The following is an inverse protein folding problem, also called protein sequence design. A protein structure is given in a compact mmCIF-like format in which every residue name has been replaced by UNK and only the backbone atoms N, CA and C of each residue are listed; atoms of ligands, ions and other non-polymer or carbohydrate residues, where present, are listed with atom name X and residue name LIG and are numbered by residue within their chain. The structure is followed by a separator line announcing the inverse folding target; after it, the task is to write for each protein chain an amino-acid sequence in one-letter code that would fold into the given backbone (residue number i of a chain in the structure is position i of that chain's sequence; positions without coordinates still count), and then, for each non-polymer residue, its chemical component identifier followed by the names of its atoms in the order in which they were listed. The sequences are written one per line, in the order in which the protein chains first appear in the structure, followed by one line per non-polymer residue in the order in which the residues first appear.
data_IF_649574249394
#
_entry.id   IF_649574249394
#
_cell.length_a   1.000
_cell.length_b   1.000
_cell.length_c   1.000
_cell.angle_alpha   90.00
_cell.angle_beta   90.00
_cell.angle_gamma   90.00
#
_symmetry.space_group_name_H-M   'P 1'
#
loop_
_entity.id
_entity.type
_entity.pdbx_description
1 polymer ?
#
# COMPACT_ATOMS: atom_id res chain seq x y z
N UNK A 1 5.16 1.06 -26.98
CA UNK A 1 6.45 2.00 -26.64
C UNK A 1 6.96 1.51 -25.12
N UNK A 2 5.78 1.31 -24.20
CA UNK A 2 5.57 0.91 -23.03
C UNK A 2 6.28 -0.43 -22.87
N UNK A 3 5.45 -1.19 -23.23
CA UNK A 3 6.33 -2.87 -23.34
C UNK A 3 7.62 -2.96 -23.78
N UNK A 4 8.16 -2.56 -24.47
CA UNK A 4 9.72 -2.43 -25.19
C UNK A 4 10.34 -1.76 -23.41
N UNK A 5 10.55 -0.35 -23.39
CA UNK A 5 10.81 -0.21 -22.21
C UNK A 5 11.13 -0.91 -20.78
N UNK A 6 9.72 -1.61 -20.47
CA UNK A 6 9.80 -2.69 -19.34
C UNK A 6 10.56 -3.84 -19.63
N UNK A 7 10.50 -4.31 -21.00
CA UNK A 7 11.34 -5.64 -21.35
C UNK A 7 12.82 -4.97 -21.40
N UNK A 8 13.31 -3.77 -21.87
CA UNK A 8 14.36 -3.52 -21.33
C UNK A 8 15.03 -3.31 -20.07
N UNK A 9 14.32 -2.92 -19.76
CA UNK A 9 14.45 -3.10 -18.09
C UNK A 9 14.94 -4.22 -17.30
N UNK A 10 13.96 -5.03 -17.36
CA UNK A 10 14.15 -6.86 -17.20
C UNK A 10 15.27 -7.03 -17.41
N UNK A 11 15.71 -6.63 -18.72
CA UNK A 11 17.02 -7.44 -19.38
C UNK A 11 18.54 -6.43 -19.11
N UNK A 12 18.11 -5.34 -18.58
CA UNK A 12 19.53 -4.50 -18.07
C UNK A 12 19.51 -5.01 -15.90
N UNK A 13 18.56 -5.61 -15.83
CA UNK A 13 18.68 -5.87 -14.43
C UNK A 13 19.73 -7.00 -14.30
N UNK A 14 18.93 -8.01 -15.71
CA UNK A 14 19.63 -9.11 -15.11
C UNK A 14 20.91 -9.03 -15.53
N UNK A 15 21.77 -7.90 -16.72
CA UNK A 15 23.32 -7.71 -16.69
C UNK A 15 23.26 -6.70 -15.40
N UNK A 16 22.63 -6.66 -14.35
CA UNK A 16 23.47 -6.26 -13.27
C UNK A 16 23.73 -4.73 -13.45
N UNK A 17 22.71 -3.76 -14.74
CA UNK A 17 22.79 -2.09 -15.17
C UNK A 17 21.95 -1.83 -14.15
N UNK A 18 21.90 -1.43 -13.07
CA UNK A 18 20.58 -0.34 -12.34
C UNK A 18 20.36 0.43 -12.67
N UNK A 19 21.73 2.10 -12.70
CA UNK A 19 21.05 2.83 -13.69
C UNK A 19 20.09 2.51 -14.85
N UNK A 20 20.33 1.95 -16.31
CA UNK A 20 19.85 1.47 -16.90
C UNK A 20 18.39 0.92 -16.99
N UNK A 21 18.48 -0.07 -15.99
CA UNK A 21 17.06 -0.26 -15.38
C UNK A 21 15.92 0.34 -14.73
N UNK A 22 16.87 1.46 -13.68
CA UNK A 22 15.89 2.69 -13.54
C UNK A 22 15.23 2.87 -14.31
N UNK A 23 15.90 4.10 -15.05
CA UNK A 23 15.66 5.03 -16.52
C UNK A 23 14.89 4.13 -17.68
N UNK A 24 14.69 2.77 -17.32
CA UNK A 24 13.88 1.80 -18.58
C UNK A 24 12.29 1.89 -17.87
N UNK A 25 12.37 1.28 -16.13
CA UNK A 25 11.19 1.41 -15.63
C UNK A 25 10.56 2.86 -15.40
N UNK A 26 11.34 3.69 -15.45
CA UNK A 26 10.33 5.23 -15.41
C UNK A 26 9.66 5.76 -16.34
N UNK A 27 10.55 5.44 -17.95
CA UNK A 27 10.40 5.52 -19.67
C UNK A 27 9.01 4.33 -19.41
N UNK A 28 8.87 3.24 -19.25
CA UNK A 28 7.60 2.42 -18.80
C UNK A 28 6.97 2.71 -18.08
N UNK A 29 6.75 3.37 -17.22
CA UNK A 29 5.88 4.44 -16.42
C UNK A 29 5.46 4.74 -17.17
N UNK A 30 6.04 6.10 -18.40
CA UNK A 30 5.33 7.42 -18.60
C UNK A 30 4.64 6.59 -19.27
N UNK A 31 4.85 5.30 -20.41
CA UNK A 31 4.03 5.42 -21.75
C UNK A 31 3.56 4.70 -21.01
N UNK A 32 3.07 3.64 -19.94
CA UNK A 32 1.77 3.15 -19.69
C UNK A 32 0.62 4.15 -19.26
N UNK A 33 1.11 5.00 -18.54
CA UNK A 33 0.22 6.21 -18.18
C UNK A 33 -0.45 6.94 -18.98
N UNK A 34 0.45 7.22 -19.90
CA UNK A 34 -0.03 8.06 -21.22
C UNK A 34 -1.35 7.09 -22.30
N UNK A 35 -1.52 5.67 -22.25
CA UNK A 35 -1.90 5.24 -22.60
C UNK A 35 -3.01 4.47 -21.44
N UNK A 36 -3.27 5.36 -20.54
CA UNK A 36 -4.20 5.03 -19.19
C UNK A 36 -4.43 3.74 -18.62
N UNK A 37 -2.74 3.23 -18.69
CA UNK A 37 -3.29 1.64 -18.26
C UNK A 37 -2.48 1.89 -16.93
N UNK A 38 -3.25 2.35 -16.11
CA UNK A 38 -2.50 2.85 -14.59
C UNK A 38 -1.84 2.05 -13.65
N UNK A 39 -2.01 0.36 -14.07
CA UNK A 39 -1.99 -0.58 -13.65
C UNK A 39 -0.11 -1.08 -13.51
N UNK A 40 -0.18 -1.01 -14.95
CA UNK A 40 1.48 -1.32 -15.36
C UNK A 40 2.57 -0.11 -15.15
N UNK A 41 1.48 1.05 -15.39
CA UNK A 41 2.41 2.18 -14.80
C UNK A 41 3.03 2.43 -13.46
N UNK A 42 1.97 1.94 -12.41
CA UNK A 42 2.24 2.28 -10.78
C UNK A 42 3.17 1.11 -10.40
N UNK A 43 3.02 0.11 -11.09
CA UNK A 43 4.03 -1.44 -11.33
C UNK A 43 5.36 -0.71 -11.64
N UNK A 44 5.38 -0.07 -12.70
CA UNK A 44 6.90 0.50 -13.60
C UNK A 44 7.47 1.11 -12.61
N UNK A 45 6.40 2.25 -11.94
CA UNK A 45 7.09 3.06 -11.06
C UNK A 45 7.82 2.45 -9.64
N UNK A 46 6.56 1.52 -8.72
CA UNK A 46 7.14 0.84 -7.88
C UNK A 46 8.87 0.20 -8.03
N UNK A 47 8.67 -0.81 -9.69
CA UNK A 47 10.24 -1.34 -9.94
C UNK A 47 11.18 -0.19 -10.00
N UNK A 48 10.78 0.84 -10.63
CA UNK A 48 12.18 1.84 -10.92
C UNK A 48 12.39 2.33 -9.15
N UNK A 49 11.45 2.87 -8.24
CA UNK A 49 11.83 3.04 -7.03
C UNK A 49 12.95 1.97 -6.41
N UNK A 50 12.42 1.02 -6.14
CA UNK A 50 13.16 -0.41 -5.65
C UNK A 50 14.59 -0.25 -6.24
N UNK A 51 14.68 -0.11 -7.44
CA UNK A 51 16.01 -0.68 -7.74
C UNK A 51 16.94 0.83 -7.60
N UNK A 52 16.12 1.92 -7.53
CA UNK A 52 16.91 3.91 -7.38
C UNK A 52 17.45 3.23 -5.58
N UNK A 53 16.59 2.30 -4.89
CA UNK A 53 16.98 1.58 -3.52
C UNK A 53 18.24 1.12 -3.54
N UNK A 54 18.07 0.10 -4.04
CA UNK A 54 18.67 -1.69 -4.76
C UNK A 54 20.16 -0.49 -4.65
N UNK A 55 19.77 0.26 -5.49
CA UNK A 55 21.68 0.66 -6.08
C UNK A 55 22.07 2.14 -5.45
N UNK A 56 21.15 2.28 -4.30
CA UNK A 56 21.71 3.40 -3.88
C UNK A 56 21.95 5.14 -5.03
N UNK A 57 20.96 4.96 -6.32
CA UNK A 57 21.02 5.82 -7.35
C UNK A 57 20.02 7.08 -6.84
N UNK A 58 20.52 8.55 -7.40
CA UNK A 58 20.11 9.26 -7.02
C UNK A 58 19.09 9.49 -8.60
N UNK A 59 17.79 9.88 -7.58
CA UNK A 59 15.93 9.72 -8.25
C UNK A 59 15.44 10.62 -7.97
N UNK A 60 14.70 11.64 -8.53
CA UNK A 60 13.91 12.35 -8.55
C UNK A 60 12.44 11.53 -7.56
N UNK A 61 12.77 11.92 -6.16
CA UNK A 61 11.79 11.03 -5.16
C UNK A 61 10.29 11.88 -5.38
N UNK A 62 10.29 12.97 -5.20
CA UNK A 62 9.46 13.73 -5.04
C UNK A 62 7.84 13.39 -6.60
N UNK A 63 9.02 13.34 -8.04
CA UNK A 63 8.27 13.11 -8.91
C UNK A 63 7.65 11.33 -8.76
N UNK A 64 8.67 10.47 -8.55
CA UNK A 64 8.51 9.06 -8.51
C UNK A 64 7.40 9.06 -7.40
N UNK A 65 7.71 9.22 -6.33
CA UNK A 65 6.53 8.95 -4.99
C UNK A 65 4.95 9.42 -5.39
N UNK A 66 4.87 11.02 -6.31
CA UNK A 66 3.76 11.35 -6.69
C UNK A 66 2.95 10.69 -7.86
N UNK A 67 3.97 9.79 -9.06
CA UNK A 67 3.21 8.97 -9.52
C UNK A 67 2.52 7.65 -8.75
N UNK A 68 3.12 7.22 -8.14
CA UNK A 68 2.73 5.77 -7.19
C UNK A 68 1.94 5.80 -6.53
N UNK A 69 1.51 7.27 -5.84
CA UNK A 69 0.48 7.96 -4.67
C UNK A 69 -0.88 7.65 -5.62
N UNK A 70 -0.73 8.85 -6.77
CA UNK A 70 -1.72 9.02 -7.78
C UNK A 70 -2.42 7.25 -8.62
N UNK A 71 -1.22 6.63 -8.91
CA UNK A 71 -1.96 5.04 -9.52
C UNK A 71 -2.11 4.22 -8.56
N UNK A 72 -1.94 4.18 -6.77
CA UNK A 72 -2.60 3.46 -6.07
C UNK A 72 -3.71 4.11 -5.59
N UNK A 73 -3.93 5.27 -5.82
CA UNK A 73 -5.05 5.90 -5.12
C UNK A 73 -6.17 5.95 -6.37
N UNK A 74 -5.96 5.69 -7.83
CA UNK A 74 -6.62 5.23 -8.83
C UNK A 74 -7.23 3.89 -8.58
N UNK A 75 -6.55 3.36 -8.59
CA UNK A 75 -6.77 1.36 -8.57
C UNK A 75 -7.24 1.32 -7.49
N UNK A 76 -7.48 2.16 -6.18
CA UNK A 76 -7.97 1.67 -5.12
C UNK A 76 -9.36 2.13 -5.18
N UNK A 77 -9.39 3.32 -5.75
CA UNK A 77 -10.96 3.62 -6.26
C UNK A 77 -11.61 2.49 -6.73
N UNK A 78 -11.17 2.44 -7.76
CA UNK A 78 -11.98 1.44 -8.36
C UNK A 78 -11.76 -0.18 -7.92
N UNK A 79 -11.26 -0.60 -7.29
CA UNK A 79 -11.58 -1.40 -6.28
C UNK A 79 -12.26 -1.71 -5.23
N UNK A 80 -13.15 -0.04 -4.65
CA UNK A 80 -13.63 -0.25 -3.76
C UNK A 80 -15.06 -0.11 -4.66
N UNK A 81 -15.19 0.23 -5.81
CA UNK A 81 -16.71 0.31 -6.54
C UNK A 81 -16.80 -1.29 -6.90
N UNK A 82 -16.28 -2.06 -6.57
CA UNK A 82 -16.24 -3.28 -7.43
C UNK A 82 -16.35 -3.95 -6.02
N UNK A 83 -16.26 -3.73 -4.59
CA UNK A 83 -16.08 -4.30 -3.78
C UNK A 83 -14.86 -4.97 -3.03
N UNK A 84 -14.16 -4.59 -3.81
CA UNK A 84 -12.18 -5.31 -3.11
C UNK A 84 -12.07 -4.57 -1.85
N UNK A 85 -12.74 -4.40 -1.20
CA UNK A 85 -12.36 -3.74 -0.26
C UNK A 85 -10.94 -3.92 0.79
N UNK A 86 -10.68 -5.05 1.15
CA UNK A 86 -9.24 -5.40 1.39
C UNK A 86 -7.95 -5.13 0.76
N UNK A 87 -8.11 -4.86 -1.07
CA UNK A 87 -7.15 -5.06 -1.91
C UNK A 87 -7.40 -3.14 -2.04
N UNK A 88 -8.00 -2.67 -1.74
CA UNK A 88 -8.26 -0.71 -1.68
C UNK A 88 -7.76 -0.25 -0.75
N UNK A 89 -8.09 -0.88 0.46
CA UNK A 89 -7.44 -0.48 1.79
C UNK A 89 -5.75 -0.74 1.72
N UNK A 90 -5.14 -2.00 1.63
CA UNK A 90 -3.75 -2.28 1.39
C UNK A 90 -3.13 -1.17 0.34
N UNK A 91 -4.07 -0.45 -0.53
CA UNK A 91 -3.56 0.22 -1.56
C UNK A 91 -3.18 1.63 -1.04
N UNK A 92 -4.47 2.02 -0.47
CA UNK A 92 -4.23 3.49 0.06
C UNK A 92 -3.35 3.61 1.10
N UNK A 93 -3.16 2.27 1.91
CA UNK A 93 -1.89 2.04 3.22
C UNK A 93 -0.65 2.54 2.59
N UNK A 94 -0.49 1.45 1.73
CA UNK A 94 0.86 1.50 0.90
C UNK A 94 1.11 3.43 -0.22
N UNK A 95 0.08 3.90 -0.44
CA UNK A 95 -0.01 5.29 -0.79
C UNK A 95 0.40 5.91 0.41
N UNK A 96 -0.14 5.98 1.28
CA UNK A 96 0.62 6.88 2.72
C UNK A 96 1.86 6.89 3.24
N UNK A 97 2.41 5.68 2.92
CA UNK A 97 4.10 5.58 2.97
C UNK A 97 4.80 6.26 1.97
N UNK A 98 4.31 6.55 0.87
CA UNK A 98 5.03 7.31 0.11
C UNK A 98 4.59 8.47 0.45
N UNK A 99 3.41 9.20 0.61
CA UNK A 99 3.13 10.19 0.82
C UNK A 99 3.79 10.94 2.33
N UNK A 100 3.88 10.28 2.85
CA UNK A 100 4.89 10.59 4.42
C UNK A 100 6.09 10.96 4.15
N UNK A 101 7.36 10.34 3.30
CA UNK A 101 7.99 10.64 2.76
C UNK A 101 8.36 12.16 2.26
N UNK A 102 7.29 12.37 1.69
CA UNK A 102 7.13 14.12 0.85
C UNK A 102 7.61 14.78 2.31
N UNK A 103 8.21 15.85 1.68
CA UNK A 103 8.44 17.24 2.42
C UNK A 103 7.40 18.29 2.52
N UNK A 104 6.53 17.94 1.46
CA UNK A 104 4.74 18.74 1.54
C UNK A 104 3.68 18.03 2.17
N UNK A 105 4.15 16.58 2.87
CA UNK A 105 3.10 16.22 3.46
C UNK A 105 2.67 16.51 5.25
N UNK A 106 1.28 16.69 4.75
CA UNK A 106 0.43 17.56 5.49
C UNK A 106 -0.12 16.31 6.84
N UNK A 107 0.11 16.15 8.35
CA UNK A 107 -0.63 15.54 8.83
C UNK A 107 -2.01 14.96 8.68
N UNK A 108 -2.76 16.24 8.53
CA UNK A 108 -4.24 16.04 8.32
C UNK A 108 -5.08 15.27 7.03
N UNK A 109 -4.03 15.51 5.86
CA UNK A 109 -4.71 14.59 5.15
C UNK A 109 -3.93 12.68 5.27
N UNK A 110 -2.79 12.87 5.95
CA UNK A 110 -2.57 11.40 6.21
C UNK A 110 -3.81 10.99 6.99
N UNK A 111 -4.09 11.39 7.96
CA UNK A 111 -5.22 11.55 9.49
C UNK A 111 -6.62 10.62 8.39
N UNK A 112 -6.94 11.90 7.44
CA UNK A 112 -8.13 11.84 6.60
C UNK A 112 -8.11 10.19 5.70
N UNK A 113 -6.57 9.90 5.38
CA UNK A 113 -6.61 8.49 4.39
C UNK A 113 -6.36 7.38 5.33
N UNK A 114 -6.15 7.60 6.49
CA UNK A 114 -6.01 6.44 7.54
C UNK A 114 -7.44 6.16 7.85
N UNK A 115 -8.29 7.11 8.57
CA UNK A 115 -9.82 7.37 9.26
C UNK A 115 -10.61 6.45 7.68
N UNK A 116 -10.12 6.07 6.46
CA UNK A 116 -10.97 5.78 5.61
C UNK A 116 -10.74 4.09 5.35
N UNK A 117 -9.09 4.02 5.87
CA UNK A 117 -8.74 2.57 5.66
C UNK A 117 -8.74 1.47 6.50
N UNK A 118 -9.63 2.48 7.97
CA UNK A 118 -10.08 1.36 9.12
C UNK A 118 -11.52 1.04 8.64
N UNK A 119 -12.21 1.48 7.88
CA UNK A 119 -13.61 1.45 7.09
C UNK A 119 -13.60 0.58 6.59
N UNK A 120 -12.72 0.41 5.47
CA UNK A 120 -12.97 -0.55 4.47
C UNK A 120 -12.10 -2.11 4.71
N UNK A 121 -11.22 -2.07 6.04
CA UNK A 121 -10.84 -3.34 6.06
C UNK A 121 -11.95 -3.95 6.96
N UNK A 122 -12.54 -2.98 7.82
CA UNK A 122 -13.88 -3.73 8.65
C UNK A 122 -14.61 -3.78 7.90
N UNK A 123 -15.13 -3.22 6.76
CA UNK A 123 -16.18 -4.03 5.92
C UNK A 123 -15.71 -5.02 5.14
N UNK A 124 -14.43 -4.95 4.41
CA UNK A 124 -13.61 -6.73 4.63
C UNK A 124 -13.82 -7.67 5.15
N UNK A 125 -13.61 -7.88 6.32
CA UNK A 125 -13.92 -8.66 7.33
C UNK A 125 -15.14 -9.18 7.42
N UNK A 126 -16.27 -8.09 7.67
CA UNK A 126 -17.28 -8.68 7.62
C UNK A 126 -18.27 -9.35 6.44
N UNK A 127 -17.49 -8.87 5.39
CA UNK A 127 -18.38 -9.48 4.35
C UNK A 127 -18.43 -11.00 3.96
N UNK A 128 -17.36 -11.94 4.78
CA UNK A 128 -17.26 -13.53 5.25
C UNK A 128 -17.53 -14.32 3.82
N UNK A 129 -17.14 -13.73 2.70
CA UNK A 129 -17.02 -14.41 1.90
C UNK A 129 -15.28 -14.49 0.86
N UNK A 130 -14.74 -14.08 2.47
CA UNK A 130 -13.20 -14.33 1.78
C UNK A 130 -12.47 -15.72 2.57
N UNK A 131 -11.59 -15.66 2.16
CA UNK A 131 -10.55 -17.02 3.04
C UNK A 131 -10.32 -16.41 4.27
N UNK A 132 -10.13 -17.30 5.42
CA UNK A 132 -9.92 -17.17 6.55
C UNK A 132 -8.91 -16.02 7.25
N UNK A 133 -8.19 -16.43 6.33
CA UNK A 133 -6.33 -15.60 6.40
C UNK A 133 -6.96 -14.40 6.48
N UNK A 134 -7.57 -14.05 5.12
CA UNK A 134 -7.73 -12.61 5.39
C UNK A 134 -8.68 -11.58 5.96
N UNK A 135 -9.98 -12.54 6.44
CA UNK A 135 -10.68 -12.06 7.32
C UNK A 135 -9.87 -11.81 8.47
N UNK A 136 -9.09 -12.25 9.11
CA UNK A 136 -8.01 -12.16 10.18
C UNK A 136 -7.47 -10.72 9.92
N UNK A 137 -6.86 -11.23 8.61
CA UNK A 137 -6.00 -10.03 8.49
C UNK A 137 -6.76 -8.47 8.09
N UNK A 138 -7.62 -8.59 7.77
CA UNK A 138 -8.65 -7.35 7.88
C UNK A 138 -8.93 -6.84 9.17
N UNK A 139 -9.59 -7.81 10.16
CA UNK A 139 -9.28 -7.09 11.18
C UNK A 139 -8.27 -6.45 11.93
N UNK A 140 -7.26 -7.03 11.95
CA UNK A 140 -5.92 -6.54 12.29
C UNK A 140 -5.32 -5.29 11.62
N UNK A 141 -5.63 -5.10 10.51
CA UNK A 141 -5.74 -4.09 10.07
C UNK A 141 -6.35 -2.85 9.85
N UNK A 142 -7.69 -3.41 10.41
CA UNK A 142 -8.80 -2.12 10.81
C UNK A 142 -8.53 -1.77 12.48
N UNK A 143 -8.45 -2.60 13.64
CA UNK A 143 -7.69 -2.49 14.71
C UNK A 143 -6.18 -1.19 14.43
N UNK A 144 -5.32 -1.84 13.81
CA UNK A 144 -4.04 -0.86 13.88
C UNK A 144 -4.18 0.45 12.65
N UNK A 145 -5.27 0.37 12.32
CA UNK A 145 -5.63 1.80 11.45
C UNK A 145 -6.52 2.53 12.60
N UNK A 146 -7.27 2.22 13.49
CA UNK A 146 -7.78 2.73 14.30
C UNK A 146 -7.09 3.14 15.90
N UNK A 147 -6.09 2.37 15.93
CA UNK A 147 -4.70 2.96 16.68
C UNK A 147 -4.10 4.27 15.94
N UNK A 148 -3.80 4.22 14.95
CA UNK A 148 -2.99 5.83 14.30
C UNK A 148 -3.99 6.59 14.29
N UNK A 149 -5.49 6.38 14.05
CA UNK A 149 -6.46 6.96 14.47
C UNK A 149 -6.77 7.82 15.76
N UNK A 150 -5.91 7.60 16.97
CA UNK A 150 -5.61 7.55 18.10
C UNK A 150 -7.09 7.20 18.94
N UNK A 151 -7.37 5.87 18.35
CA UNK A 151 -8.64 5.17 18.87
C UNK A 151 -8.52 3.63 19.82
N UNK A 152 -7.75 3.79 20.74
CA UNK A 152 -7.05 2.67 21.10
C UNK A 152 -8.59 1.58 21.88
N UNK A 153 -9.11 2.03 22.39
CA UNK A 153 -10.61 1.15 22.38
C UNK A 153 -11.14 0.70 21.69
N UNK A 154 -11.31 1.41 20.54
CA UNK A 154 -11.81 0.66 19.33
C UNK A 154 -10.91 -0.09 18.83
N UNK A 155 -9.53 -0.19 18.44
CA UNK A 155 -8.70 -1.47 18.14
C UNK A 155 -8.86 -2.44 18.44
N UNK A 156 -9.16 -2.43 20.77
CA UNK A 156 -9.54 -3.62 21.25
C UNK A 156 -11.14 -4.03 21.09
N UNK A 157 -12.01 -3.34 20.33
CA UNK A 157 -13.11 -3.93 20.25
C UNK A 157 -12.71 -4.77 18.96
N UNK A 158 -12.40 -4.31 17.74
CA UNK A 158 -12.03 -4.87 16.57
C UNK A 158 -11.41 -5.86 16.44
N UNK A 159 -10.40 -5.96 17.44
CA UNK A 159 -9.42 -7.27 17.51
C UNK A 159 -10.29 -8.40 18.22
N UNK A 160 -11.07 -8.53 18.96
CA UNK A 160 -12.17 -8.83 19.66
C UNK A 160 -12.89 -9.84 18.96
N UNK A 161 -13.57 -9.19 17.76
CA UNK A 161 -14.59 -9.45 17.06
C UNK A 161 -13.67 -10.49 15.92
N UNK A 162 -12.43 -11.17 16.55
CA UNK A 162 -11.58 -12.17 15.53
C UNK A 162 -12.18 -13.53 16.54
N UNK A 163 -13.16 -14.01 16.08
CA UNK A 163 -14.31 -15.43 16.81
C UNK A 163 -13.63 -16.75 16.18
N UNK A 164 -12.02 -16.80 15.66
CA UNK A 164 -11.55 -17.46 15.21
C UNK A 164 -10.52 -17.80 16.29
N UNK A 165 -9.82 -18.92 16.52
CA UNK A 165 -8.86 -19.74 17.55
C UNK A 165 -7.75 -19.85 16.50
N UNK A 166 -6.28 -19.73 17.24
CA UNK A 166 -5.31 -20.33 17.07
C UNK A 166 -3.87 -19.49 17.02
N UNK A 167 -2.58 -19.78 17.54
CA UNK A 167 -1.68 -19.78 17.70
C UNK A 167 -1.33 -18.29 16.60
N UNK A 168 -1.29 -18.54 15.93
CA UNK A 168 -1.04 -17.05 14.44
C UNK A 168 -1.80 -15.81 14.94
N UNK A 169 -3.57 -16.25 15.41
CA UNK A 169 -4.70 -15.50 15.80
C UNK A 169 -4.13 -15.00 17.21
N UNK A 170 -3.92 -15.20 17.82
CA UNK A 170 -3.36 -14.90 19.15
C UNK A 170 -2.04 -14.02 19.02
N UNK A 171 -1.23 -14.45 18.43
CA UNK A 171 -0.42 -13.63 18.13
C UNK A 171 -0.74 -12.13 17.69
N UNK A 172 -1.65 -12.39 16.32
CA UNK A 172 -2.10 -11.02 15.94
C UNK A 172 -2.64 -10.11 17.03
N UNK A 173 -3.14 -10.76 18.33
CA UNK A 173 -4.51 -10.02 19.42
C UNK A 173 -3.14 -9.16 20.06
N UNK A 174 -2.27 -9.84 20.48
CA UNK A 174 -1.21 -9.42 21.14
C UNK A 174 -0.55 -8.52 20.65
N UNK A 175 0.42 -8.52 18.91
CA UNK A 175 0.39 -7.42 18.59
C UNK A 175 -0.04 -6.16 18.61
N UNK A 176 -1.17 -6.18 18.29
CA UNK A 176 -2.13 -5.23 18.43
C UNK A 176 -1.94 -4.54 20.01
N UNK A 177 -2.33 -5.40 21.24
CA UNK A 177 -1.78 -4.88 22.40
C UNK A 177 -0.63 -3.75 22.58
N UNK A 178 0.16 -4.79 22.19
CA UNK A 178 1.79 -4.40 22.12
C UNK A 178 1.55 -2.91 21.80
N UNK A 179 1.00 -2.80 20.24
CA UNK A 179 1.07 -1.77 19.55
C UNK A 179 0.54 -0.26 20.17
N UNK A 180 -0.68 -0.46 20.92
CA UNK A 180 -1.23 0.35 22.05
C UNK A 180 -0.33 0.91 23.32
N UNK A 181 -0.01 0.01 23.39
CA UNK A 181 1.11 -0.13 24.80
C UNK A 181 2.19 0.86 24.68
N UNK A 182 2.65 0.84 23.38
CA UNK A 182 4.01 1.36 22.60
C UNK A 182 3.27 3.09 22.25
N UNK A 183 2.33 3.10 21.33
CA UNK A 183 2.41 3.94 20.96
C UNK A 183 1.36 5.30 22.35
N UNK A 184 1.05 4.56 23.80
CA UNK A 184 0.54 5.55 24.78
C UNK A 184 1.69 6.25 25.39
#
# INVERSE_FOLDING_TARGET
AATNFFNAAVTFKKLNNLEMTYKHYVKAGDNYWKTENVNDSTESYLNAYDIAIEGGLEYNRFGIFNQIIRGLNIIAKEGLKNKQFYTAATLIMESIKFYQQLDTAKDFLVNEMVKNVYRYYYRAANLKKIGHSHIVQSYVLAAISSILNGKNNKALEIISEIEFEGNTVDKYKELVKLIIEWAS
#
